data_IF_328184112491
#
_entry.id   IF_328184112491
#
_cell.length_a   1.000
_cell.length_b   1.000
_cell.length_c   1.000
_cell.angle_alpha   90.00
_cell.angle_beta   90.00
_cell.angle_gamma   90.00
#
_symmetry.space_group_name_H-M   'P 1'
#
loop_
_entity.id
_entity.type
_entity.pdbx_description
1 polymer ?
#
# COMPACT_ATOMS: atom_id res chain seq x y z
N UNK A 1 15.29 -30.91 0.40
CA UNK A 1 14.07 -30.46 -0.18
C UNK A 1 13.82 -29.42 -0.99
N UNK A 2 13.25 -29.73 -1.97
CA UNK A 2 13.18 -28.68 -3.36
C UNK A 2 12.87 -27.10 -2.71
N UNK A 3 13.41 -26.39 -3.84
CA UNK A 3 12.42 -25.23 -4.31
C UNK A 3 11.31 -24.72 -4.51
N UNK A 4 10.52 -23.74 -3.84
CA UNK A 4 9.62 -23.44 -4.04
C UNK A 4 9.52 -22.12 -4.89
N UNK A 5 8.79 -22.04 -5.56
CA UNK A 5 8.40 -20.78 -6.65
C UNK A 5 8.33 -19.66 -5.59
N UNK A 6 8.79 -18.85 -5.88
CA UNK A 6 8.90 -17.53 -5.08
C UNK A 6 7.73 -16.05 -5.62
N UNK A 7 7.12 -15.84 -4.83
CA UNK A 7 5.79 -14.62 -5.06
C UNK A 7 6.35 -13.68 -3.96
N UNK A 8 5.77 -12.41 -4.44
CA UNK A 8 6.15 -11.18 -3.40
C UNK A 8 5.11 -11.63 -2.18
N UNK A 9 6.25 -11.00 -0.94
CA UNK A 9 5.60 -11.47 0.92
C UNK A 9 3.97 -10.63 1.09
N UNK A 10 3.79 -9.15 -0.25
CA UNK A 10 2.64 -8.35 -0.08
C UNK A 10 1.54 -9.27 -0.31
N UNK A 11 1.65 -10.41 -1.70
CA UNK A 11 0.69 -10.88 -1.87
C UNK A 11 0.21 -12.29 -1.71
N UNK A 12 1.08 -12.78 -0.68
CA UNK A 12 1.48 -14.49 0.11
C UNK A 12 2.56 -13.91 1.28
N UNK A 13 1.80 -14.31 2.44
CA UNK A 13 2.74 -13.83 3.85
C UNK A 13 3.29 -15.24 4.66
N UNK A 14 4.44 -15.68 4.26
CA UNK A 14 5.13 -16.83 5.09
C UNK A 14 5.58 -16.11 6.08
N UNK A 15 6.11 -17.21 6.74
CA UNK A 15 7.35 -17.21 7.79
C UNK A 15 8.76 -16.31 7.30
N UNK A 16 9.02 -15.52 8.07
CA UNK A 16 10.48 -14.78 7.77
C UNK A 16 12.01 -16.19 7.61
N UNK A 17 11.86 -17.17 8.59
CA UNK A 17 12.71 -18.50 8.43
C UNK A 17 12.13 -19.09 6.97
N UNK A 18 10.84 -19.21 6.65
CA UNK A 18 10.82 -19.94 5.16
C UNK A 18 11.18 -19.26 4.25
N UNK A 19 11.14 -18.40 4.32
CA UNK A 19 12.03 -17.04 3.02
C UNK A 19 13.52 -16.95 2.95
N UNK A 20 14.39 -17.51 4.27
CA UNK A 20 15.55 -17.74 4.63
C UNK A 20 16.14 -18.65 4.07
N UNK A 21 14.86 -19.99 4.19
CA UNK A 21 15.47 -21.18 3.58
C UNK A 21 15.22 -20.96 2.44
N UNK A 22 14.39 -20.40 1.72
CA UNK A 22 13.90 -20.63 0.28
C UNK A 22 15.20 -19.33 -0.50
N UNK A 23 16.40 -19.02 0.23
CA UNK A 23 17.21 -18.13 -0.17
C UNK A 23 18.43 -19.38 -0.60
N UNK A 24 18.71 -19.68 0.48
CA UNK A 24 19.90 -21.03 0.52
C UNK A 24 18.89 -22.09 -0.68
N UNK A 25 17.58 -22.30 -0.91
CA UNK A 25 17.91 -23.78 -1.75
C UNK A 25 18.03 -23.04 -3.16
N UNK A 26 17.65 -21.59 -3.66
CA UNK A 26 17.50 -21.15 -4.51
C UNK A 26 18.89 -20.65 -5.42
N UNK A 27 19.71 -20.41 -3.83
CA UNK A 27 20.95 -19.70 -3.83
C UNK A 27 21.69 -21.35 -4.66
N UNK A 28 21.90 -22.21 -3.96
CA UNK A 28 22.03 -24.06 -4.41
C UNK A 28 21.84 -23.86 -6.00
N UNK A 29 20.37 -23.61 -6.46
CA UNK A 29 20.26 -23.82 -7.85
C UNK A 29 20.64 -23.11 -8.88
N UNK A 30 21.00 -21.38 -8.41
CA UNK A 30 21.72 -20.75 -9.44
C UNK A 30 23.32 -20.92 -9.76
N UNK A 31 23.89 -21.84 -8.44
CA UNK A 31 25.45 -22.52 -8.58
C UNK A 31 24.91 -23.74 -9.61
N UNK A 32 24.19 -24.19 -9.75
CA UNK A 32 24.13 -25.51 -10.88
C UNK A 32 23.74 -24.83 -12.24
N UNK A 33 22.95 -23.64 -12.58
CA UNK A 33 23.35 -22.91 -13.79
C UNK A 33 22.89 -21.56 -13.21
N UNK A 34 24.15 -20.74 -13.86
CA UNK A 34 24.34 -19.38 -13.28
C UNK A 34 23.50 -18.43 -14.70
N UNK A 35 23.37 -19.19 -15.63
CA UNK A 35 22.55 -18.71 -17.02
C UNK A 35 20.87 -18.55 -16.66
N UNK A 36 20.44 -19.65 -15.99
CA UNK A 36 18.68 -19.43 -15.43
C UNK A 36 18.39 -18.28 -15.23
N UNK A 37 17.74 -17.53 -15.78
CA UNK A 37 16.92 -16.29 -15.37
C UNK A 37 15.80 -17.08 -13.88
N UNK A 38 14.68 -18.30 -14.21
CA UNK A 38 14.37 -18.53 -13.42
C UNK A 38 15.33 -18.84 -12.08
N UNK A 39 16.29 -19.23 -11.90
CA UNK A 39 17.06 -19.35 -10.78
C UNK A 39 16.99 -17.87 -9.96
N UNK A 40 17.83 -17.26 -11.13
CA UNK A 40 17.74 -16.13 -10.39
C UNK A 40 16.78 -14.98 -10.05
N UNK A 41 15.72 -15.19 -10.49
CA UNK A 41 14.54 -14.04 -10.21
C UNK A 41 14.08 -14.93 -8.84
N UNK A 42 14.02 -16.12 -8.56
CA UNK A 42 13.29 -16.51 -7.35
C UNK A 42 14.44 -16.57 -6.38
N UNK A 43 15.16 -16.84 -6.10
CA UNK A 43 16.57 -16.20 -5.30
C UNK A 43 16.73 -15.22 -4.99
N UNK A 44 16.06 -13.67 -6.43
CA UNK A 44 16.60 -12.30 -5.49
C UNK A 44 14.91 -12.13 -4.90
N UNK A 45 13.84 -12.89 -5.20
CA UNK A 45 12.70 -13.19 -4.39
C UNK A 45 12.20 -13.78 -3.27
N UNK A 46 13.06 -14.80 -2.85
CA UNK A 46 13.70 -15.30 -1.84
C UNK A 46 14.11 -14.32 -0.84
N UNK A 47 15.06 -13.92 -1.25
CA UNK A 47 16.36 -13.01 -0.18
C UNK A 47 15.30 -11.72 0.12
N UNK A 48 14.48 -10.66 -1.15
CA UNK A 48 14.10 -9.60 -0.43
C UNK A 48 12.40 -9.81 0.00
N UNK A 49 12.32 -11.03 -0.14
CA UNK A 49 11.11 -11.36 0.82
C UNK A 49 11.66 -11.53 2.42
N UNK A 50 12.49 -12.47 2.49
CA UNK A 50 13.30 -12.35 3.79
C UNK A 50 14.08 -10.71 4.29
N UNK A 51 14.16 -9.71 3.46
CA UNK A 51 14.21 -8.49 3.76
C UNK A 51 12.86 -7.70 4.41
N UNK A 52 12.06 -8.13 3.82
CA UNK A 52 10.96 -7.36 3.77
C UNK A 52 10.02 -7.64 5.08
N UNK A 53 10.36 -9.13 5.62
CA UNK A 53 10.19 -9.73 6.77
C UNK A 53 10.46 -9.55 7.88
N UNK A 54 11.87 -9.05 7.58
CA UNK A 54 12.95 -8.37 8.90
C UNK A 54 12.85 -6.84 8.80
N UNK A 55 11.45 -6.02 8.06
CA UNK A 55 11.11 -4.79 8.04
C UNK A 55 12.62 -4.03 7.68
N UNK A 56 13.13 -4.69 6.60
CA UNK A 56 13.64 -3.64 5.46
C UNK A 56 15.46 -3.62 6.12
N UNK A 57 15.56 -3.96 7.37
CA UNK A 57 17.04 -4.12 7.74
C UNK A 57 17.65 -4.40 6.86
N UNK A 58 19.09 -3.76 6.75
CA UNK A 58 20.48 -4.56 6.09
C UNK A 58 21.10 -5.43 6.66
N UNK A 59 20.67 -5.75 8.02
CA UNK A 59 21.69 -6.51 9.08
C UNK A 59 21.18 -8.44 8.68
N UNK A 60 20.15 -8.14 7.84
CA UNK A 60 19.35 -9.46 7.89
C UNK A 60 20.78 -10.31 6.97
N UNK A 61 21.46 -9.85 6.36
CA UNK A 61 22.11 -10.47 5.58
C UNK A 61 23.32 -11.62 6.28
N UNK A 62 23.48 -11.06 7.54
CA UNK A 62 24.16 -12.07 8.66
C UNK A 62 23.19 -13.32 9.14
N UNK A 63 22.15 -13.58 8.77
CA UNK A 63 21.27 -14.56 9.02
C UNK A 63 21.22 -15.74 8.61
N UNK A 64 21.93 -15.73 7.05
CA UNK A 64 22.44 -16.99 6.29
C UNK A 64 23.45 -16.73 5.16
N UNK A 65 24.83 -17.22 4.99
CA UNK A 65 25.55 -16.76 3.87
C UNK A 65 24.52 -16.79 2.56
N UNK A 66 23.33 -17.30 2.26
CA UNK A 66 22.84 -16.91 1.45
C UNK A 66 22.04 -16.01 1.15
N UNK A 67 21.71 -15.17 1.86
CA UNK A 67 21.29 -13.95 1.77
C UNK A 67 21.45 -12.94 1.35
N UNK A 68 21.02 -11.93 0.52
CA UNK A 68 21.85 -10.36 -0.22
C UNK A 68 21.05 -9.80 -0.31
N UNK A 69 21.58 -8.31 -0.20
CA UNK A 69 20.53 -7.15 -0.85
C UNK A 69 20.69 -7.27 -2.03
N UNK A 70 19.18 -6.64 -2.85
CA UNK A 70 19.41 -6.62 -4.01
C UNK A 70 20.52 -6.50 -5.53
N UNK A 71 21.14 -5.25 -4.20
CA UNK A 71 22.10 -4.65 -5.48
C UNK A 71 23.07 -5.27 -5.59
N UNK A 72 23.53 -6.40 -4.45
CA UNK A 72 24.80 -7.26 -4.21
C UNK A 72 24.13 -8.75 -5.45
N UNK A 73 22.85 -8.63 -5.43
CA UNK A 73 22.39 -10.10 -7.09
C UNK A 73 22.42 -9.21 -7.87
N UNK A 74 21.82 -8.03 -8.04
CA UNK A 74 21.73 -7.59 -9.52
C UNK A 74 23.47 -6.95 -10.20
N UNK A 75 24.46 -7.00 -9.56
CA UNK A 75 25.64 -6.90 -9.79
C UNK A 75 26.16 -8.10 -10.26
N UNK A 76 25.75 -9.48 -9.71
CA UNK A 76 25.92 -11.14 -9.93
C UNK A 76 25.72 -10.92 -11.35
N UNK A 77 24.37 -10.83 -10.87
CA UNK A 77 23.33 -11.00 -12.92
C UNK A 77 23.66 -10.68 -13.30
N UNK A 78 24.33 -9.40 -13.44
CA UNK A 78 25.26 -8.56 -14.48
C UNK A 78 26.38 -9.44 -15.76
N UNK A 79 27.30 -10.32 -14.25
CA UNK A 79 28.18 -11.19 -14.58
C UNK A 79 27.69 -12.09 -15.52
N UNK A 80 26.64 -12.68 -15.62
CA UNK A 80 26.02 -14.36 -15.74
C UNK A 80 24.54 -14.34 -16.56
N UNK A 81 23.73 -12.98 -16.67
CA UNK A 81 22.59 -13.05 -17.49
C UNK A 81 22.73 -11.54 -17.71
N UNK A 82 23.40 -10.75 -18.30
CA UNK A 82 23.72 -9.39 -18.69
C UNK A 82 22.63 -9.19 -20.15
N UNK A 83 21.45 -8.36 -19.54
CA UNK A 83 20.44 -7.75 -21.07
C UNK A 83 19.34 -8.72 -20.91
N UNK A 84 19.19 -9.52 -20.03
CA UNK A 84 18.07 -10.47 -20.11
C UNK A 84 16.67 -9.98 -19.30
N UNK A 85 15.60 -10.38 -19.47
CA UNK A 85 14.12 -9.52 -19.20
C UNK A 85 14.89 -9.82 -17.62
N UNK A 86 14.86 -10.69 -16.80
CA UNK A 86 15.01 -10.73 -15.50
C UNK A 86 16.03 -9.75 -14.83
N UNK A 87 17.42 -10.03 -15.40
CA UNK A 87 18.43 -8.42 -15.11
C UNK A 87 17.62 -7.34 -15.18
N UNK A 88 17.18 -6.80 -16.12
CA UNK A 88 16.62 -5.64 -16.29
C UNK A 88 15.37 -5.15 -15.42
N UNK A 89 14.94 -6.19 -15.04
CA UNK A 89 13.37 -6.19 -14.20
C UNK A 89 13.91 -5.99 -12.71
N UNK A 90 14.95 -7.05 -12.15
CA UNK A 90 15.66 -6.91 -11.18
C UNK A 90 16.26 -5.24 -10.93
N UNK A 91 17.22 -5.08 -11.95
CA UNK A 91 17.81 -3.98 -11.95
C UNK A 91 16.90 -2.93 -11.56
N UNK A 92 16.18 -2.71 -12.27
CA UNK A 92 14.98 -1.53 -12.13
C UNK A 92 14.42 -1.89 -10.55
N UNK A 93 13.69 -2.77 -10.64
CA UNK A 93 12.32 -3.02 -8.83
C UNK A 93 13.66 -2.65 -7.68
N UNK A 94 14.53 -2.80 -7.41
CA UNK A 94 15.84 -2.84 -6.76
C UNK A 94 16.05 -1.62 -6.46
N UNK A 95 15.54 -0.68 -7.33
CA UNK A 95 15.82 0.67 -6.71
C UNK A 95 14.38 1.62 -6.07
N UNK A 96 13.34 0.77 -6.02
CA UNK A 96 12.56 0.97 -5.20
C UNK A 96 11.78 2.49 -5.88
N UNK A 97 10.50 3.34 -4.87
CA UNK A 97 10.03 4.72 -5.22
C UNK A 97 11.32 5.36 -6.08
N UNK A 98 12.95 5.10 -6.15
CA UNK A 98 13.70 6.36 -6.62
C UNK A 98 13.01 6.34 -8.55
N UNK A 99 13.26 6.91 -9.00
CA UNK A 99 13.32 7.07 -10.24
C UNK A 99 14.57 6.49 -11.15
N UNK A 100 15.80 6.34 -10.13
CA UNK A 100 16.98 5.67 -11.13
C UNK A 100 16.49 4.13 -11.05
N UNK A 101 16.96 3.55 -12.36
CA UNK A 101 16.68 1.79 -12.50
C UNK A 101 15.61 2.35 -13.74
N UNK A 102 14.97 3.21 -14.24
CA UNK A 102 13.67 3.31 -14.95
C UNK A 102 14.25 3.09 -16.33
N UNK A 103 15.67 3.10 -16.65
CA UNK A 103 15.70 2.53 -18.19
C UNK A 103 16.08 1.22 -18.31
N UNK A 104 16.09 0.28 -16.97
CA UNK A 104 16.00 -0.76 -16.65
C UNK A 104 14.60 -1.32 -16.57
N UNK A 105 13.98 -0.82 -16.31
CA UNK A 105 12.21 -1.35 -15.95
C UNK A 105 11.75 -0.93 -16.98
N UNK A 106 11.69 -0.23 -17.93
CA UNK A 106 11.45 -0.18 -19.48
C UNK A 106 12.01 -1.06 -20.84
N UNK A 107 13.21 -1.17 -20.22
CA UNK A 107 13.78 -2.42 -21.10
C UNK A 107 12.93 -3.80 -20.55
N UNK A 108 12.85 -3.95 -19.23
CA UNK A 108 12.14 -5.49 -19.28
C UNK A 108 10.45 -5.01 -19.32
N UNK A 109 9.56 -4.03 -19.74
CA UNK A 109 8.49 -3.96 -19.80
C UNK A 109 8.63 -3.91 -21.19
N UNK A 110 9.19 -3.36 -22.24
CA UNK A 110 9.65 -4.01 -23.99
C UNK A 110 9.18 -5.15 -24.19
N UNK A 111 10.29 -6.11 -22.88
CA UNK A 111 10.58 -7.43 -23.49
C UNK A 111 9.72 -8.29 -22.65
N UNK A 112 8.63 -8.29 -21.99
CA UNK A 112 7.56 -8.93 -21.44
C UNK A 112 6.81 -8.05 -20.89
N UNK A 113 5.60 -6.75 -21.25
CA UNK A 113 4.74 -6.12 -20.17
C UNK A 113 3.93 -6.40 -19.85
N UNK A 114 3.91 -8.10 -19.40
CA UNK A 114 2.84 -8.70 -19.07
C UNK A 114 3.12 -9.70 -17.61
N UNK A 115 5.03 -9.74 -17.88
CA UNK A 115 5.17 -10.39 -16.57
C UNK A 115 4.43 -10.09 -15.07
N UNK A 116 4.20 -11.17 -14.34
CA UNK A 116 3.49 -10.83 -12.99
C UNK A 116 4.21 -10.11 -12.07
N UNK A 117 3.98 -8.97 -11.65
CA UNK A 117 4.66 -8.20 -10.65
C UNK A 117 5.30 -6.92 -11.20
N UNK A 118 5.61 -7.20 -12.52
CA UNK A 118 6.58 -6.28 -13.32
C UNK A 118 5.46 -4.90 -13.29
N UNK A 119 4.20 -4.76 -13.78
CA UNK A 119 3.23 -3.48 -13.44
C UNK A 119 3.19 -2.61 -12.60
N UNK A 120 3.42 -3.12 -11.73
CA UNK A 120 3.24 -2.34 -10.30
C UNK A 120 4.93 -1.60 -9.97
N UNK A 121 5.96 -2.56 -10.23
CA UNK A 121 7.28 -1.37 -10.34
C UNK A 121 7.05 -0.17 -11.57
N UNK A 122 6.48 -0.53 -12.55
CA UNK A 122 5.79 0.18 -13.38
C UNK A 122 5.25 1.57 -13.22
N UNK A 123 4.51 1.11 -12.25
CA UNK A 123 3.35 1.92 -11.71
C UNK A 123 4.33 2.98 -10.93
N UNK A 124 5.20 2.57 -10.11
CA UNK A 124 5.79 2.48 -9.32
C UNK A 124 7.19 4.09 -10.14
N UNK A 125 7.43 3.73 -11.08
CA UNK A 125 8.48 4.58 -12.00
C UNK A 125 7.82 5.65 -12.61
N UNK A 126 6.39 5.50 -12.70
CA UNK A 126 6.28 6.26 -13.79
C UNK A 126 5.13 7.32 -13.00
N UNK A 127 4.96 7.18 -11.36
CA UNK A 127 4.34 8.04 -10.60
C UNK A 127 6.29 8.84 -9.85
N UNK A 128 6.52 8.29 -9.82
CA UNK A 128 7.97 9.13 -9.33
C UNK A 128 8.76 10.24 -10.88
N UNK A 129 8.10 9.97 -12.10
CA UNK A 129 8.89 10.65 -12.78
C UNK A 129 7.09 11.31 -13.20
N UNK A 130 6.47 11.65 -13.06
CA UNK A 130 5.29 12.43 -13.62
C UNK A 130 4.83 12.03 -14.13
N UNK A 131 5.24 10.62 -15.61
CA UNK A 131 4.77 10.17 -16.41
C UNK A 131 3.31 9.54 -16.22
N UNK A 132 2.27 10.27 -16.22
CA UNK A 132 1.00 9.54 -16.50
C UNK A 132 0.33 9.13 -17.08
N UNK A 133 1.07 8.86 -18.45
CA UNK A 133 0.51 8.70 -19.53
C UNK A 133 1.02 6.61 -19.05
N UNK A 134 2.08 6.50 -19.03
CA UNK A 134 2.90 5.47 -18.91
C UNK A 134 2.10 4.82 -17.78
N UNK A 135 1.64 5.59 -16.36
CA UNK A 135 1.17 4.89 -15.08
C UNK A 135 -0.08 4.64 -15.56
N UNK A 136 -1.09 5.38 -16.39
CA UNK A 136 -2.20 5.00 -16.93
C UNK A 136 -2.20 4.12 -17.84
N UNK A 137 -1.20 3.45 -18.86
CA UNK A 137 -1.08 2.34 -19.64
C UNK A 137 -1.17 1.74 -18.82
N UNK A 138 -0.13 1.15 -17.81
CA UNK A 138 0.02 0.06 -16.61
C UNK A 138 -1.09 -0.19 -16.15
N UNK A 139 -1.69 0.70 -15.43
CA UNK A 139 -2.75 0.15 -14.72
C UNK A 139 -4.06 -0.17 -15.23
N UNK A 140 -4.25 -0.08 -16.57
CA UNK A 140 -5.29 -0.48 -17.30
C UNK A 140 -4.58 -2.06 -17.70
N UNK A 141 -3.92 -1.81 -18.03
CA UNK A 141 -3.22 -3.53 -18.13
C UNK A 141 -3.16 -4.71 -17.38
N UNK A 142 -2.80 -3.77 -16.06
CA UNK A 142 -2.85 -4.71 -14.60
C UNK A 142 -3.97 -5.08 -14.09
N UNK A 143 -5.15 -4.26 -14.70
CA UNK A 143 -6.43 -4.24 -13.87
C UNK A 143 -6.87 -5.72 -15.05
N UNK A 144 -6.85 -5.81 -16.20
CA UNK A 144 -7.12 -6.45 -16.98
C UNK A 144 -6.29 -8.23 -17.51
N UNK A 145 -5.32 -8.23 -16.47
CA UNK A 145 -4.97 -9.61 -15.85
C UNK A 145 -5.20 -9.79 -14.50
N UNK A 146 -6.12 -9.21 -13.52
CA UNK A 146 -6.61 -9.42 -12.63
C UNK A 146 -5.45 -9.10 -11.64
N UNK A 147 -4.09 -8.04 -11.48
CA UNK A 147 -3.27 -8.26 -10.84
C UNK A 147 -3.37 -7.49 -9.94
N UNK A 148 -4.63 -6.95 -8.95
CA UNK A 148 -4.93 -6.58 -8.07
C UNK A 148 -6.27 -7.64 -7.34
N UNK A 149 -5.75 -7.63 -5.83
CA UNK A 149 -7.44 -8.44 -5.77
C UNK A 149 -8.25 -7.62 -5.83
N UNK A 150 -9.61 -8.64 -6.20
CA UNK A 150 -10.64 -8.08 -5.76
C UNK A 150 -11.09 -7.50 -4.52
N UNK A 151 -10.50 -8.22 -3.38
CA UNK A 151 -10.99 -7.65 -2.15
C UNK A 151 -10.55 -6.09 -1.60
N UNK A 152 -8.89 -5.97 -2.46
CA UNK A 152 -8.27 -4.61 -2.20
C UNK A 152 -8.65 -3.80 -3.14
N UNK A 153 -9.38 -3.95 -4.32
CA UNK A 153 -10.14 -3.14 -5.43
C UNK A 153 -11.05 -2.47 -4.40
N UNK A 154 -12.31 -3.61 -4.05
CA UNK A 154 -13.61 -2.89 -3.01
C UNK A 154 -13.15 -1.83 -1.97
N UNK A 155 -12.14 -2.75 -1.16
CA UNK A 155 -11.62 -1.54 -0.26
C UNK A 155 -10.94 -0.37 -0.99
N UNK A 156 -10.22 0.14 -1.77
CA UNK A 156 -9.74 1.18 -2.80
C UNK A 156 -10.93 1.61 -2.69
N UNK A 157 -11.95 1.51 -3.24
CA UNK A 157 -13.14 2.10 -3.94
C UNK A 157 -13.62 2.79 -2.65
N UNK A 158 -14.56 2.00 -1.59
CA UNK A 158 -14.92 3.15 -0.05
C UNK A 158 -13.65 4.18 0.07
N UNK A 159 -12.29 3.52 0.17
CA UNK A 159 -11.42 4.34 0.36
C UNK A 159 -11.44 5.68 -0.14
N UNK A 160 -11.57 5.83 -1.80
CA UNK A 160 -12.22 6.65 -2.23
C UNK A 160 -13.23 7.35 -2.21
N UNK A 161 -14.24 6.72 -2.25
CA UNK A 161 -15.87 7.87 -1.83
C UNK A 161 -15.67 8.26 0.04
N UNK A 162 -14.81 7.98 0.74
CA UNK A 162 -14.54 8.61 2.50
C UNK A 162 -14.28 9.60 2.02
N UNK A 163 -13.55 10.35 0.86
CA UNK A 163 -12.85 11.91 0.67
C UNK A 163 -14.44 13.08 0.30
N UNK A 164 -14.45 14.00 0.76
CA UNK A 164 -15.16 14.72 -0.29
C UNK A 164 -14.17 15.25 -1.46
N UNK A 165 -15.33 15.99 -3.10
CA UNK A 165 -14.98 16.09 -4.09
C UNK A 165 -13.61 16.74 -3.85
N UNK A 166 -13.06 16.94 -5.16
CA UNK A 166 -11.28 17.15 -5.13
C UNK A 166 -10.24 17.12 -3.55
N UNK A 167 -10.66 16.13 -2.86
CA UNK A 167 -9.77 15.82 -1.53
C UNK A 167 -8.08 15.70 -1.89
N UNK A 168 -7.03 15.91 -1.47
CA UNK A 168 -6.26 15.01 -0.66
C UNK A 168 -5.87 14.05 -0.14
N UNK A 169 -5.65 12.84 -0.61
CA UNK A 169 -5.86 11.38 0.03
C UNK A 169 -4.35 11.20 0.32
N UNK A 170 -3.81 11.46 1.77
CA UNK A 170 -2.53 10.74 2.03
C UNK A 170 -2.60 9.33 2.41
N UNK A 171 -1.91 8.61 1.20
CA UNK A 171 -1.73 6.71 1.90
C UNK A 171 -0.17 6.10 1.83
N UNK A 172 -0.06 5.25 2.00
CA UNK A 172 1.22 4.51 2.31
C UNK A 172 1.64 3.20 1.98
N UNK A 173 2.53 3.14 1.10
CA UNK A 173 2.94 1.58 1.11
C UNK A 173 2.09 1.08 -0.62
N UNK A 174 2.40 -0.04 -1.19
CA UNK A 174 1.25 -0.51 -2.08
C UNK A 174 -0.40 -0.92 -1.91
N UNK A 175 -0.58 -1.61 -1.19
CA UNK A 175 -1.80 -2.09 -0.25
C UNK A 175 -2.85 -1.27 -0.62
N UNK A 176 -2.29 0.39 -0.19
CA UNK A 176 -3.37 1.14 0.51
C UNK A 176 -3.17 2.60 -0.46
N UNK A 177 -2.18 2.47 -1.69
CA UNK A 177 -2.09 3.33 -2.89
C UNK A 177 -2.67 2.62 -4.49
N UNK A 178 -2.13 1.65 -4.92
CA UNK A 178 -2.27 0.95 -6.10
C UNK A 178 -3.46 1.04 -6.58
N UNK A 179 -4.32 0.00 -5.56
CA UNK A 179 -5.65 0.08 -6.01
C UNK A 179 -6.36 1.03 -6.31
N UNK A 180 -6.26 2.13 -5.55
CA UNK A 180 -6.76 3.81 -5.91
C UNK A 180 -6.45 4.43 -7.50
N UNK A 181 -5.29 4.19 -7.62
CA UNK A 181 -4.64 4.93 -8.68
C UNK A 181 -5.71 3.81 -10.03
N UNK A 182 -5.47 2.31 -9.70
CA UNK A 182 -6.02 1.42 -10.66
C UNK A 182 -7.79 1.92 -10.97
N UNK A 183 -8.26 1.66 -9.88
CA UNK A 183 -9.49 2.57 -9.79
C UNK A 183 -9.83 3.89 -10.74
N UNK A 184 -8.69 5.09 -10.59
CA UNK A 184 -9.24 6.31 -11.05
C UNK A 184 -8.65 6.08 -12.60
N UNK A 185 -7.70 5.18 -13.12
CA UNK A 185 -7.07 5.59 -14.31
C UNK A 185 -7.83 4.51 -15.37
N UNK A 186 -8.23 3.12 -14.57
CA UNK A 186 -8.57 2.20 -15.90
C UNK A 186 -9.92 1.75 -15.41
N UNK A 187 -10.81 2.81 -14.44
CA UNK A 187 -12.26 2.26 -14.38
C UNK A 187 -12.87 4.13 -13.73
N UNK A 188 -12.21 4.85 -13.96
CA UNK A 188 -12.44 6.48 -13.82
C UNK A 188 -13.49 7.01 -12.42
N UNK A 189 -12.83 5.65 -11.26
CA UNK A 189 -13.77 6.21 -9.97
C UNK A 189 -12.56 7.49 -9.08
N UNK A 190 -13.61 8.20 -8.72
CA UNK A 190 -12.82 9.28 -8.23
C UNK A 190 -12.16 10.25 -8.60
N UNK A 191 -11.69 10.28 -9.46
CA UNK A 191 -10.64 10.87 -10.73
C UNK A 191 -10.53 12.61 -10.30
N UNK A 192 -11.36 12.98 -9.10
CA UNK A 192 -11.24 14.18 -8.62
C UNK A 192 -9.87 14.19 -7.40
N UNK A 193 -9.65 13.06 -6.53
CA UNK A 193 -9.18 12.98 -5.51
C UNK A 193 -7.68 12.65 -6.37
N UNK A 194 -6.91 13.75 -5.10
CA UNK A 194 -5.26 13.62 -5.98
C UNK A 194 -4.68 12.62 -4.41
N UNK A 195 -4.58 11.05 -4.50
CA UNK A 195 -3.78 10.08 -3.92
C UNK A 195 -2.59 10.29 -4.36
N UNK A 196 -1.93 11.04 -2.83
CA UNK A 196 -0.19 10.54 -2.36
C UNK A 196 -0.05 9.63 -1.64
N UNK A 197 0.64 9.12 -2.25
CA UNK A 197 1.54 7.87 -1.62
C UNK A 197 2.87 9.01 -1.07
N UNK A 198 3.03 8.40 0.54
CA UNK A 198 4.20 9.41 1.59
C UNK A 198 5.37 8.42 0.99
N UNK A 199 5.73 7.36 0.74
CA UNK A 199 6.50 6.34 0.47
C UNK A 199 7.52 7.58 -0.63
N UNK A 200 6.95 8.26 -1.48
CA UNK A 200 7.32 8.85 -2.56
C UNK A 200 8.05 10.28 -2.33
N UNK A 201 7.45 10.68 -1.51
CA UNK A 201 7.73 12.13 -0.40
C UNK A 201 9.76 12.11 0.03
N UNK A 202 9.76 11.04 0.23
CA UNK A 202 11.19 10.66 0.90
C UNK A 202 12.54 11.14 -0.21
N UNK A 203 11.53 10.77 -1.57
CA UNK A 203 12.51 11.26 -2.89
C UNK A 203 12.04 12.97 -2.71
N UNK A 204 13.93 13.92 -2.78
CA UNK A 204 13.38 14.94 -3.09
C UNK A 204 12.62 15.63 -4.16
N UNK A 205 12.91 15.68 -5.54
CA UNK A 205 12.20 15.46 -6.85
C UNK A 205 10.71 15.53 -7.07
N UNK A 206 10.58 14.33 -6.29
CA UNK A 206 9.00 14.17 -6.05
C UNK A 206 8.28 15.03 -4.93
N UNK A 207 9.38 15.26 -3.77
CA UNK A 207 8.43 16.22 -2.55
C UNK A 207 8.48 17.63 -3.33
N UNK A 208 9.86 18.30 -3.48
CA UNK A 208 9.72 19.41 -3.87
C UNK A 208 8.39 19.44 -5.37
N UNK A 209 8.15 18.62 -5.92
CA UNK A 209 7.35 19.39 -7.10
C UNK A 209 5.77 19.46 -6.63
N UNK A 210 5.49 18.06 -5.49
CA UNK A 210 3.85 18.14 -5.16
C UNK A 210 3.97 19.22 -4.15
N UNK A 211 4.76 19.82 -3.62
CA UNK A 211 5.06 20.67 -2.80
C UNK A 211 4.93 21.91 -3.42
N UNK A 212 5.47 22.12 -4.64
CA UNK A 212 5.17 23.57 -5.89
C UNK A 212 3.91 23.43 -6.20
N UNK A 213 3.43 22.65 -6.26
CA UNK A 213 2.02 22.39 -7.02
C UNK A 213 0.85 22.71 -5.81
N UNK A 214 1.30 22.46 -4.82
CA UNK A 214 0.29 22.52 -3.54
C UNK A 214 0.39 23.84 -3.46
N UNK A 215 1.57 24.78 -3.30
CA UNK A 215 1.97 25.78 -2.64
C UNK A 215 2.15 25.45 -1.28
N UNK A 216 2.68 24.08 -0.82
CA UNK A 216 3.40 24.16 0.34
C UNK A 216 4.70 24.22 0.94
N UNK A 217 5.17 24.70 1.59
CA UNK A 217 6.18 25.45 1.97
C UNK A 217 7.43 24.44 1.48
N UNK A 218 8.43 24.58 1.00
CA UNK A 218 9.61 23.91 1.08
C UNK A 218 10.50 22.72 1.83
N UNK A 219 10.65 21.71 1.62
CA UNK A 219 10.95 20.71 3.13
C UNK A 219 12.14 20.03 2.41
N UNK A 220 13.12 20.14 3.23
CA UNK A 220 14.49 19.26 2.74
C UNK A 220 14.28 18.62 4.16
N UNK A 221 14.59 16.76 3.81
CA UNK A 221 15.16 16.26 4.41
C UNK A 221 16.75 16.06 4.24
N UNK A 222 17.21 15.99 5.80
CA UNK A 222 18.48 15.72 5.55
C UNK A 222 18.65 14.32 4.88
N UNK A 223 20.13 13.48 4.69
CA UNK A 223 20.25 12.39 4.27
C UNK A 223 19.33 11.25 4.71
N UNK A 224 18.58 10.95 3.89
CA UNK A 224 17.70 9.71 3.72
C UNK A 224 18.00 8.42 4.22
N UNK A 225 18.29 7.92 5.40
CA UNK A 225 18.60 6.81 5.34
C UNK A 225 17.62 5.81 6.00
N UNK A 226 17.60 4.10 5.48
CA UNK A 226 16.22 3.47 5.36
C UNK A 226 15.95 2.89 7.00
N UNK A 227 16.92 3.25 8.13
CA UNK A 227 16.60 3.12 9.32
C UNK A 227 15.72 4.26 9.78
N UNK A 228 15.62 4.97 9.35
CA UNK A 228 15.31 6.65 9.66
C UNK A 228 13.61 6.77 8.89
N UNK A 229 13.37 5.76 7.77
CA UNK A 229 11.83 5.96 7.39
C UNK A 229 10.85 5.91 8.13
N UNK A 230 11.17 5.74 9.49
CA UNK A 230 9.57 6.34 10.17
C UNK A 230 9.52 7.20 10.67
N UNK A 231 10.81 8.14 11.09
CA UNK A 231 10.60 9.06 11.42
C UNK A 231 11.02 10.40 10.12
N UNK A 232 11.36 10.06 8.91
CA UNK A 232 11.04 11.21 8.11
C UNK A 232 9.40 11.28 7.43
N UNK A 233 8.78 10.10 7.72
CA UNK A 233 7.50 10.01 7.10
C UNK A 233 6.63 10.50 8.23
N UNK A 234 6.65 10.44 9.51
CA UNK A 234 6.62 11.75 9.93
C UNK A 234 6.12 13.06 10.29
N UNK A 235 7.69 13.34 9.81
CA UNK A 235 7.95 14.71 9.39
C UNK A 235 7.58 15.74 8.49
N UNK A 236 7.10 14.60 7.26
CA UNK A 236 6.69 14.83 5.98
C UNK A 236 5.11 14.98 6.30
N UNK A 237 4.78 14.00 6.79
CA UNK A 237 3.28 14.28 7.15
C UNK A 237 2.81 15.40 8.01
N UNK A 238 3.57 15.77 9.44
CA UNK A 238 3.23 17.01 10.27
C UNK A 238 3.63 18.29 9.40
N UNK A 239 4.56 18.26 8.55
CA UNK A 239 4.67 19.55 7.76
C UNK A 239 3.73 19.95 6.45
N UNK A 240 3.75 18.91 5.75
CA UNK A 240 2.04 18.91 5.12
C UNK A 240 0.55 19.48 5.86
N UNK A 241 0.48 18.67 6.76
CA UNK A 241 -1.00 19.13 7.66
C UNK A 241 -0.66 20.74 8.42
N UNK A 242 0.71 21.09 8.33
CA UNK A 242 0.68 22.28 9.38
C UNK A 242 0.92 23.70 7.56
N UNK A 243 1.65 23.14 6.78
CA UNK A 243 2.14 23.94 5.93
C UNK A 243 0.55 24.48 4.45
N UNK A 244 0.42 23.45 4.25
CA UNK A 244 -1.05 23.36 2.95
C UNK A 244 -2.13 24.30 3.60
N UNK A 245 -2.44 25.32 2.84
CA UNK A 245 -3.06 26.20 2.91
C UNK A 245 -4.19 25.92 1.78
N UNK A 246 -4.31 25.12 0.68
CA UNK A 246 -5.22 25.04 -0.16
C UNK A 246 -6.27 25.08 -0.14
N UNK A 247 -7.41 25.01 -1.03
CA UNK A 247 -8.31 24.70 -1.21
C UNK A 247 -8.91 23.06 -0.82
N UNK A 248 -8.38 22.17 -1.64
CA UNK A 248 -8.73 20.65 -0.92
C UNK A 248 -8.62 20.34 0.11
N UNK A 249 -9.39 19.63 0.56
CA UNK A 249 -9.40 19.28 2.11
C UNK A 249 -8.43 17.63 1.87
N UNK A 250 -8.12 17.90 3.18
CA UNK A 250 -6.81 17.15 3.39
C UNK A 250 -7.24 15.90 4.27
N UNK A 251 -7.53 14.63 3.79
CA UNK A 251 -7.29 12.88 4.16
C UNK A 251 -6.45 12.54 4.64
N UNK A 252 -6.33 11.80 6.05
CA UNK A 252 -5.57 10.43 5.94
C UNK A 252 -5.92 9.09 5.91
N UNK A 253 -5.69 8.65 5.21
CA UNK A 253 -5.97 7.14 5.18
C UNK A 253 -6.18 6.61 6.23
N UNK A 254 -7.37 4.83 6.78
CA UNK A 254 -7.29 4.76 8.02
C UNK A 254 -5.99 3.41 8.44
N UNK A 255 -5.58 3.19 7.55
CA UNK A 255 -3.90 2.29 7.10
C UNK A 255 -3.11 3.66 7.99
N UNK A 256 -2.57 4.42 7.42
CA UNK A 256 -2.11 5.48 7.77
C UNK A 256 -1.57 5.06 9.35
N UNK A 257 -0.13 4.93 9.71
CA UNK A 257 0.35 4.54 11.11
C UNK A 257 -0.43 6.31 11.98
N UNK A 258 -0.88 5.85 13.10
CA UNK A 258 -1.15 7.07 14.05
C UNK A 258 0.05 7.86 14.25
N UNK A 259 1.43 7.15 14.42
CA UNK A 259 2.48 7.82 14.47
C UNK A 259 2.94 9.19 13.93
N UNK A 260 2.53 8.85 12.81
CA UNK A 260 3.50 9.96 11.33
C UNK A 260 2.25 11.40 11.26
N UNK A 261 1.19 11.48 12.78
CA UNK A 261 0.58 12.61 12.32
C UNK A 261 0.30 12.73 14.23
N UNK A 262 1.38 11.88 14.72
CA UNK A 262 0.67 12.28 16.46
C UNK A 262 0.77 13.61 16.73
N UNK A 263 0.30 14.01 18.16
CA UNK A 263 -0.15 15.31 18.51
C UNK A 263 -1.35 16.23 17.18
N UNK A 264 -1.67 15.67 16.59
CA UNK A 264 -3.24 16.17 15.29
C UNK A 264 -4.40 15.14 15.65
N UNK A 265 -4.35 14.52 16.57
CA UNK A 265 -5.25 13.26 16.46
C UNK A 265 -6.20 13.76 16.69
N UNK A 266 -6.62 15.07 17.52
CA UNK A 266 -7.62 15.86 18.21
C UNK A 266 -8.00 16.76 16.96
N UNK A 267 -7.45 16.82 15.41
CA UNK A 267 -7.43 17.51 14.76
C UNK A 267 -8.41 16.38 13.29
N UNK A 268 -8.36 15.09 13.36
CA UNK A 268 -8.83 14.03 12.74
C UNK A 268 -9.92 13.51 12.90
N UNK A 269 -11.07 13.89 12.11
CA UNK A 269 -12.34 13.25 12.23
C UNK A 269 -12.63 12.17 11.15
N UNK A 270 -13.59 11.12 11.83
CA UNK A 270 -13.61 10.10 11.15
C UNK A 270 -14.49 10.14 9.79
N UNK A 271 -14.21 9.65 8.85
CA UNK A 271 -15.29 9.88 7.49
C UNK A 271 -15.34 8.30 6.99
N UNK A 272 -15.65 7.48 6.87
CA UNK A 272 -15.26 6.13 6.53
C UNK A 272 -14.26 5.07 7.17
N UNK A 273 -13.63 5.19 5.41
CA UNK A 273 -12.05 4.42 5.71
C UNK A 273 -10.93 5.52 5.72
N UNK A 274 -11.15 7.20 5.88
CA UNK A 274 -10.61 8.02 6.34
C UNK A 274 -10.43 9.17 7.05
N UNK A 275 -9.60 9.19 7.54
CA UNK A 275 -9.68 10.75 8.38
C UNK A 275 -8.94 12.40 8.21
N UNK A 276 -10.46 12.80 8.07
CA UNK A 276 -10.43 14.39 7.61
C UNK A 276 -10.04 15.19 8.45
N UNK A 277 -8.47 15.75 8.19
CA UNK A 277 -8.10 16.79 8.71
C UNK A 277 -8.53 17.89 8.95
N UNK A 278 -8.83 18.97 10.06
CA UNK A 278 -9.38 20.00 10.49
C UNK A 278 -9.24 20.23 11.45
N UNK A 279 -8.12 22.16 11.38
CA UNK A 279 -8.45 22.88 12.49
C UNK A 279 -9.65 22.81 13.16
N UNK A 280 -10.68 23.10 12.31
CA UNK A 280 -12.38 23.41 12.86
C UNK A 280 -12.96 22.26 13.61
N UNK A 281 -13.46 21.90 14.22
CA UNK A 281 -14.47 21.37 14.87
C UNK A 281 -15.45 20.21 13.67
N UNK A 282 -15.37 19.33 13.29
CA UNK A 282 -16.31 18.57 12.37
C UNK A 282 -16.96 17.71 12.63
N UNK A 283 -18.73 17.87 12.37
CA UNK A 283 -19.34 16.87 12.78
C UNK A 283 -19.56 15.79 11.15
N UNK A 284 -19.27 14.74 11.24
CA UNK A 284 -19.04 13.80 10.12
C UNK A 284 -20.46 12.44 10.27
N UNK A 285 -21.30 12.80 10.74
CA UNK A 285 -22.74 11.73 11.22
C UNK A 285 -23.45 11.59 10.04
N UNK A 286 -24.10 12.77 9.66
CA UNK A 286 -24.66 12.68 8.42
C UNK A 286 -23.80 12.21 7.14
N UNK A 287 -22.81 12.65 7.25
CA UNK A 287 -21.72 12.58 5.96
C UNK A 287 -21.12 10.15 6.04
N UNK A 288 -20.86 10.12 6.96
CA UNK A 288 -20.53 8.26 7.27
C UNK A 288 -22.40 7.62 7.05
N UNK A 289 -23.44 8.36 7.38
CA UNK A 289 -24.91 7.64 7.18
C UNK A 289 -24.93 7.56 5.38
N UNK A 290 -24.43 8.91 5.57
CA UNK A 290 -24.58 8.90 3.39
C UNK A 290 -23.43 7.33 3.14
N UNK A 291 -22.31 7.27 3.16
CA UNK A 291 -21.48 6.49 2.77
C UNK A 291 -21.80 4.75 3.13
N UNK A 292 -22.08 4.97 4.40
CA UNK A 292 -22.55 3.67 4.84
C UNK A 292 -24.35 3.17 3.77
N UNK A 293 -25.31 3.92 3.49
CA UNK A 293 -25.90 3.62 3.30
C UNK A 293 -26.27 3.52 1.22
N UNK A 294 -25.28 4.68 1.31
CA UNK A 294 -25.33 4.57 -0.46
C UNK A 294 -24.07 4.49 -1.11
N UNK A 295 -23.09 5.08 -0.56
CA UNK A 295 -21.87 5.00 -1.87
C UNK A 295 -20.83 3.47 -1.20
N UNK A 296 -20.76 3.25 -0.05
CA UNK A 296 -20.27 1.92 0.08
C UNK A 296 -20.40 1.02 -0.34
N UNK A 297 -20.02 -0.44 -1.18
CA UNK A 297 -20.06 -1.74 -1.61
C UNK A 297 -19.67 -2.21 -0.04
N UNK A 298 -20.92 -2.80 0.79
CA UNK A 298 -20.25 -3.45 1.88
C UNK A 298 -20.67 -5.21 1.54
N UNK A 299 -20.88 -5.72 0.63
CA UNK A 299 -21.19 -6.93 0.00
C UNK A 299 -19.95 -7.85 0.31
N UNK A 300 -18.81 -7.73 -0.18
CA UNK A 300 -17.37 -8.47 0.23
C UNK A 300 -17.10 -8.47 1.72
N UNK A 301 -17.74 -7.35 2.36
CA UNK A 301 -17.27 -7.06 4.12
C UNK A 301 -18.19 -8.52 4.67
N UNK A 302 -19.56 -8.75 3.82
CA UNK A 302 -20.87 -9.61 4.42
C UNK A 302 -19.84 -11.23 3.63
N UNK A 303 -19.45 -11.15 2.84
CA UNK A 303 -19.45 -12.32 2.22
C UNK A 303 -18.35 -12.34 1.37
N UNK A 304 -17.18 -12.98 1.09
CA UNK A 304 -16.51 -13.11 -0.12
C UNK A 304 -16.45 -14.18 -0.91
N UNK A 305 -16.70 -13.89 -2.22
CA UNK A 305 -16.62 -15.10 -3.12
C UNK A 305 -15.69 -15.78 -3.59
N UNK A 306 -14.97 -15.20 -3.83
CA UNK A 306 -13.74 -15.82 -4.16
C UNK A 306 -12.39 -15.52 -3.65
N UNK A 307 -11.96 -17.29 -3.78
CA UNK A 307 -10.40 -17.60 -2.64
C UNK A 307 -9.23 -16.09 -3.38
N UNK A 308 -8.89 -15.71 -2.36
CA UNK A 308 -7.79 -14.40 -2.49
C UNK A 308 -6.48 -14.51 -1.24
N UNK A 309 -5.22 -15.02 -1.89
CA UNK A 309 -4.17 -14.78 -0.92
C UNK A 309 -3.82 -13.01 0.00
N UNK A 310 -4.35 -12.36 -0.54
CA UNK A 310 -4.53 -11.00 0.20
C UNK A 310 -5.28 -10.55 1.33
N UNK A 311 -6.53 -11.63 1.14
CA UNK A 311 -7.72 -11.67 2.44
C UNK A 311 -7.09 -11.39 3.91
N UNK A 312 -6.03 -11.87 4.25
CA UNK A 312 -5.56 -11.59 6.01
C UNK A 312 -5.06 -10.22 5.44
N UNK A 313 -4.10 -9.62 4.49
CA UNK A 313 -4.33 -8.29 4.76
C UNK A 313 -5.28 -7.14 4.39
N UNK A 314 -6.19 -7.63 3.72
CA UNK A 314 -7.77 -6.48 3.65
C UNK A 314 -8.64 -7.00 4.83
N UNK A 315 -8.58 -8.41 5.71
CA UNK A 315 -9.36 -8.04 6.76
C UNK A 315 -8.91 -7.48 7.55
N UNK A 316 -7.26 -7.28 7.74
CA UNK A 316 -6.32 -6.12 8.85
C UNK A 316 -7.12 -4.86 8.18
N UNK A 317 -6.83 -4.10 6.94
CA UNK A 317 -7.27 -2.76 6.82
C UNK A 317 -8.61 -3.42 7.05
N UNK A 318 -9.54 -3.97 6.33
CA UNK A 318 -11.06 -3.65 7.22
C UNK A 318 -11.54 -3.15 8.50
N UNK A 319 -10.79 -3.41 9.02
CA UNK A 319 -10.56 -2.97 10.61
C UNK A 319 -10.62 -1.02 10.99
N UNK A 320 -10.34 -0.52 9.59
CA UNK A 320 -10.56 1.00 9.59
C UNK A 320 -12.43 1.36 9.66
N UNK A 321 -13.28 0.14 9.08
CA UNK A 321 -14.54 0.56 8.86
C UNK A 321 -15.15 0.58 11.15
N UNK A 322 -14.49 -0.09 11.68
CA UNK A 322 -15.26 0.08 13.06
C UNK A 322 -14.98 1.41 13.53
N UNK A 323 -14.24 2.22 13.31
CA UNK A 323 -14.85 3.64 13.71
C UNK A 323 -16.20 4.45 13.48
N UNK A 324 -16.03 4.31 12.28
CA UNK A 324 -17.15 5.03 11.68
C UNK A 324 -18.67 4.06 11.54
N UNK A 325 -18.66 2.74 12.06
CA UNK A 325 -19.67 1.54 12.53
C UNK A 325 -19.71 1.89 14.04
N UNK A 326 -19.22 2.38 14.34
CA UNK A 326 -19.35 2.60 15.60
C UNK A 326 -19.73 3.83 16.14
N UNK A 327 -19.66 4.60 15.03
CA UNK A 327 -20.18 6.40 15.77
C UNK A 327 -21.84 5.76 14.95
N UNK A 328 -22.43 5.28 13.93
CA UNK A 328 -23.45 5.13 13.03
C UNK A 328 -24.19 4.49 13.97
N UNK A 329 -23.19 2.79 14.62
CA UNK A 329 -24.03 2.30 15.96
C UNK A 329 -24.84 2.95 16.64
N UNK A 330 -24.22 3.63 17.60
CA UNK A 330 -24.47 4.83 18.50
C UNK A 330 -25.98 5.71 18.23
N UNK A 331 -25.62 6.45 16.78
CA UNK A 331 -26.50 7.11 16.70
C UNK A 331 -27.59 6.35 16.12
N UNK A 332 -27.86 5.27 15.59
CA UNK A 332 -29.34 4.53 15.49
C UNK A 332 -29.95 3.67 17.05
N UNK A 333 -29.32 3.58 17.88
CA UNK A 333 -29.35 3.13 18.94
C UNK A 333 -29.81 4.59 19.72
N UNK A 334 -29.64 5.77 19.78
CA UNK A 334 -30.05 6.88 19.93
C UNK A 334 -31.71 7.50 19.21
N UNK A 335 -31.44 6.65 18.16
CA UNK A 335 -32.92 7.14 17.16
C UNK A 335 -34.09 6.05 17.53
N UNK A 336 -33.84 4.83 18.36
CA UNK A 336 -34.40 3.82 18.61
C UNK A 336 -34.56 2.74 16.89
N UNK A 337 -33.34 2.85 16.02
CA UNK A 337 -33.62 2.59 15.17
C UNK A 337 -33.59 1.36 14.82
N UNK A 338 -33.77 -0.11 15.48
CA UNK A 338 -33.21 -1.64 15.74
C UNK A 338 -32.42 -2.24 15.00
N UNK A 339 -33.50 -1.55 13.64
CA UNK A 339 -32.73 -2.73 12.52
C UNK A 339 -31.30 -2.11 11.91
N UNK A 340 -31.49 -1.21 11.80
CA UNK A 340 -30.08 -0.56 11.26
C UNK A 340 -28.92 -0.31 12.36
N UNK A 341 -29.40 -0.45 14.11
CA UNK A 341 -28.21 -0.59 15.01
C UNK A 341 -27.84 -2.15 14.78
N UNK A 342 -28.49 -2.98 14.32
CA UNK A 342 -28.13 -4.37 14.26
C UNK A 342 -27.40 -5.03 13.40
N UNK A 343 -27.42 -4.02 11.90
CA UNK A 343 -26.76 -4.62 10.89
C UNK A 343 -25.67 -3.66 11.06
N UNK A 344 -25.46 -2.89 11.60
CA UNK A 344 -24.05 -1.87 11.29
C UNK A 344 -23.35 -3.02 12.43
N UNK A 345 -23.58 -3.25 13.54
CA UNK A 345 -23.39 -4.22 14.79
C UNK A 345 -22.74 -5.54 13.95
N UNK A 346 -23.76 -6.40 13.30
CA UNK A 346 -23.14 -7.55 12.48
C UNK A 346 -22.02 -7.48 11.68
N UNK A 347 -22.12 -6.27 11.17
CA UNK A 347 -20.90 -5.69 10.36
C UNK A 347 -19.57 -6.18 10.82
N UNK A 348 -19.76 -4.96 11.86
CA UNK A 348 -18.74 -4.46 12.86
C UNK A 348 -18.13 -5.99 13.74
N UNK A 349 -19.41 -7.00 14.10
CA UNK A 349 -18.74 -7.75 14.73
C UNK A 349 -18.04 -9.07 13.81
N UNK A 350 -18.56 -9.07 12.26
CA UNK A 350 -17.97 -9.63 11.21
C UNK A 350 -15.70 -9.48 10.98
N UNK A 351 -16.16 -8.05 10.87
CA UNK A 351 -15.09 -7.96 9.80
C UNK A 351 -13.96 -8.16 11.82
N UNK A 352 -14.27 -8.06 13.19
CA UNK A 352 -13.55 -8.49 14.37
C UNK A 352 -13.30 -9.78 14.15
N UNK A 353 -14.31 -10.32 13.66
CA UNK A 353 -13.85 -11.97 13.82
C UNK A 353 -13.07 -12.47 12.73
N UNK A 354 -12.74 -12.13 11.63
CA UNK A 354 -11.93 -12.28 10.42
C UNK A 354 -10.15 -11.82 10.61
N UNK A 355 -10.32 -11.07 11.79
CA UNK A 355 -8.68 -10.31 12.14
C UNK A 355 -8.99 -10.61 13.70
N UNK A 356 -8.56 -11.41 14.13
CA UNK A 356 -8.99 -11.77 15.93
C UNK A 356 -7.77 -10.66 16.59
N UNK A 357 -6.45 -10.98 15.49
CA UNK A 357 -5.25 -10.64 16.43
C UNK A 357 -4.55 -9.02 16.81
N UNK A 358 -5.95 -7.97 17.00
CA UNK A 358 -5.99 -6.38 17.38
C UNK A 358 -6.58 -6.08 18.57
N UNK A 359 -5.51 -5.09 19.05
CA UNK A 359 -5.81 -4.27 20.29
C UNK A 359 -6.88 -3.66 19.98
N UNK A 360 -6.90 -3.24 18.60
CA UNK A 360 -8.94 -2.31 18.09
C UNK A 360 -9.59 -3.41 18.33
N UNK A 361 -9.55 -4.40 18.19
CA UNK A 361 -10.36 -5.58 17.96
C UNK A 361 -11.12 -5.47 19.50
N UNK A 362 -10.36 -6.01 20.91
CA UNK A 362 -10.60 -5.92 21.42
C UNK A 362 -11.20 -4.99 22.03
N UNK A 363 -11.08 -3.16 21.93
CA UNK A 363 -11.58 -2.02 22.47
C UNK A 363 -13.09 -2.05 21.69
N UNK A 364 -13.03 -2.48 20.44
CA UNK A 364 -14.42 -2.08 19.88
C UNK A 364 -15.16 -3.39 20.20
N UNK A 365 -14.96 -4.31 20.90
CA UNK A 365 -16.09 -5.59 20.78
C UNK A 365 -16.86 -5.26 22.19
N UNK A 366 -16.16 -4.69 22.97
CA UNK A 366 -16.83 -4.00 24.83
C UNK A 366 -17.55 -3.00 24.41
N UNK A 367 -17.75 -2.45 22.96
CA UNK A 367 -18.20 -1.40 22.73
C UNK A 367 -19.52 -1.37 21.96
N UNK A 368 -19.57 -2.75 21.37
CA UNK A 368 -20.43 -3.44 20.72
C UNK A 368 -21.41 -4.21 21.47
N UNK A 369 -20.52 -4.45 22.39
CA UNK A 369 -21.51 -5.72 23.49
C UNK A 369 -22.49 -4.69 23.84
#
# INVERSE_FOLDING_TARGET
LRPENQISFAKENKSHAYYVKQAELWWEEVQKDKHSESAWYNYYRACRNAQGTANWRTDFVNESPALRLGKDITALMKEHIPGTFTYNFVEGSTRGVSPEGGEFLLKAYNMNPDFEGLLGDVITYASSTFNHDLRKEANIRWHKKGGISPALLNFGYNLLQSTEPHAILLTAHDNDTYPLWMLQEALGVRTDVLVLNIDFFLFDEYRKKIFGDLGIKPFVLEKVDINEYETNWENVVKHVLENYTGNRPIYLSKTLSPKWYSGYEQNCYTSGLAEKFSLQKQDLRGWNLKLFSDDFRLDELRMTLVYDTSNRRVDEMNLGYLDSFYMLYQQFVQERNDRQAKEVKDLAIRLMDRFKASEKVAFYREKFD
#
